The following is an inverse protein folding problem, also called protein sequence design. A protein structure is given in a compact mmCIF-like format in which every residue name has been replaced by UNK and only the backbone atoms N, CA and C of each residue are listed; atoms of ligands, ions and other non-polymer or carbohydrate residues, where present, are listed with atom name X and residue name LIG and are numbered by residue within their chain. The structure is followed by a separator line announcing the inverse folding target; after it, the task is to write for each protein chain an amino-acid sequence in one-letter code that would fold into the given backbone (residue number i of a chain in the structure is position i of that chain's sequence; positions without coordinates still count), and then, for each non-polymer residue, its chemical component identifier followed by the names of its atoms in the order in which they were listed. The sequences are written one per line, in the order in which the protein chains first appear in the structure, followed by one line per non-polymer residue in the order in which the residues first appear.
data_IF_921614486288
#
_entry.id   IF_921614486288
#
_cell.length_a   1.000
_cell.length_b   1.000
_cell.length_c   1.000
_cell.angle_alpha   90.00
_cell.angle_beta   90.00
_cell.angle_gamma   90.00
#
_symmetry.space_group_name_H-M   'P 1'
#
loop_
_entity.id
_entity.type
_entity.pdbx_description
1 polymer ?
#
# COMPACT_ATOMS: atom_id res chain seq x y z
N UNK A 1 -9.30 -3.02 -34.42
CA UNK A 1 -9.76 -3.32 -33.54
C UNK A 1 -8.18 -4.30 -33.46
N UNK A 2 -7.19 -3.95 -32.20
CA UNK A 2 -5.51 -4.21 -32.12
C UNK A 2 -5.68 -5.51 -31.31
N UNK A 3 -5.31 -6.87 -31.62
CA UNK A 3 -5.04 -7.99 -30.24
C UNK A 3 -3.58 -7.83 -30.09
N UNK A 4 -3.31 -7.55 -28.71
CA UNK A 4 -1.74 -8.30 -28.45
C UNK A 4 -1.94 -9.08 -27.64
N UNK A 5 -0.95 -9.95 -28.24
CA UNK A 5 -0.30 -11.45 -27.71
C UNK A 5 0.86 -11.25 -27.39
N UNK A 6 1.10 -11.45 -25.85
CA UNK A 6 2.33 -11.65 -25.04
C UNK A 6 2.92 -13.32 -24.85
N UNK A 7 3.85 -14.00 -25.15
CA UNK A 7 4.68 -15.02 -25.45
C UNK A 7 4.41 -15.36 -23.97
N UNK A 8 5.04 -14.59 -23.05
CA UNK A 8 5.58 -14.69 -21.22
C UNK A 8 5.09 -13.71 -20.72
N UNK A 9 4.68 -13.83 -19.90
CA UNK A 9 4.45 -12.49 -18.24
C UNK A 9 5.01 -13.05 -17.22
N UNK A 10 6.19 -11.78 -16.95
CA UNK A 10 7.02 -12.31 -15.97
C UNK A 10 6.57 -11.14 -15.04
N UNK A 11 6.43 -11.91 -14.19
CA UNK A 11 6.17 -10.73 -12.48
C UNK A 11 6.80 -10.80 -11.86
N UNK A 12 8.12 -9.42 -11.35
CA UNK A 12 9.16 -9.37 -10.58
C UNK A 12 8.95 -9.27 -9.27
N UNK A 13 7.74 -8.68 -8.44
CA UNK A 13 7.40 -8.53 -6.93
C UNK A 13 5.85 -7.80 -6.91
N UNK A 14 5.37 -8.62 -6.21
CA UNK A 14 4.00 -8.12 -5.30
C UNK A 14 3.85 -7.53 -4.10
N UNK A 15 3.17 -6.95 -4.30
CA UNK A 15 3.61 -5.86 -2.83
C UNK A 15 2.97 -6.56 -1.85
N UNK A 16 2.55 -6.74 -0.46
CA UNK A 16 1.70 -6.97 0.52
C UNK A 16 0.14 -6.32 0.27
N UNK A 17 -0.79 -7.13 0.33
CA UNK A 17 -2.12 -7.10 -0.18
C UNK A 17 -2.06 -6.63 -1.26
N UNK A 18 -1.84 -7.53 -2.42
CA UNK A 18 -1.71 -7.20 -3.68
C UNK A 18 -2.38 -8.25 -4.15
N UNK A 19 -2.67 -9.05 -5.54
CA UNK A 19 -2.93 -9.87 -5.76
C UNK A 19 -2.90 -9.36 -7.19
N UNK A 20 -2.74 -11.10 -8.12
CA UNK A 20 -2.56 -11.04 -9.65
C UNK A 20 -3.74 -11.88 -9.92
N UNK A 21 -5.11 -11.29 -11.29
CA UNK A 21 -5.97 -11.84 -11.53
C UNK A 21 -6.15 -11.82 -13.14
N UNK A 22 -6.66 -13.22 -13.77
CA UNK A 22 -6.09 -13.10 -15.05
C UNK A 22 -7.55 -13.96 -15.69
N UNK A 23 -7.82 -13.85 -16.93
CA UNK A 23 -9.30 -14.33 -17.13
C UNK A 23 -10.28 -13.47 -16.91
N UNK A 24 -11.80 -13.77 -16.74
CA UNK A 24 -13.25 -12.93 -16.93
C UNK A 24 -12.99 -13.16 -15.04
N UNK A 25 -12.89 -11.85 -13.99
CA UNK A 25 -12.42 -11.77 -12.80
C UNK A 25 -13.89 -11.05 -12.19
N UNK A 26 -14.49 -11.37 -11.27
CA UNK A 26 -15.59 -10.37 -10.59
C UNK A 26 -15.30 -9.79 -9.36
N UNK A 27 -14.65 -8.49 -9.17
CA UNK A 27 -14.26 -8.31 -7.60
C UNK A 27 -15.36 -7.10 -7.19
N UNK A 28 -16.19 -7.93 -6.21
CA UNK A 28 -17.35 -7.58 -4.96
C UNK A 28 -16.74 -7.39 -3.78
N UNK A 29 -16.79 -6.22 -2.79
CA UNK A 29 -16.37 -5.73 -1.21
C UNK A 29 -14.84 -5.76 -1.27
N UNK A 30 -14.20 -5.33 -2.02
CA UNK A 30 -12.35 -4.83 -2.16
C UNK A 30 -12.63 -4.15 -1.04
N UNK A 31 -11.82 -3.89 0.13
CA UNK A 31 -11.46 -2.91 0.90
C UNK A 31 -10.35 -2.71 1.07
N UNK A 32 -8.94 -1.47 1.17
CA UNK A 32 -8.06 -1.39 1.71
C UNK A 32 -8.14 -0.18 2.36
N UNK A 33 -7.81 -0.54 3.54
CA UNK A 33 -7.11 0.25 4.24
C UNK A 33 -5.92 0.55 5.16
N UNK A 34 -5.30 1.93 5.24
CA UNK A 34 -3.46 2.16 5.59
C UNK A 34 -3.61 3.53 6.60
N UNK A 35 -3.01 3.44 7.76
CA UNK A 35 -2.75 4.41 8.34
C UNK A 35 -1.07 4.63 8.61
N UNK A 36 -0.30 5.39 8.01
CA UNK A 36 0.99 5.67 8.41
C UNK A 36 1.15 6.92 9.21
N UNK A 37 2.15 6.50 10.56
CA UNK A 37 2.60 7.73 10.96
C UNK A 37 3.93 7.86 11.04
N UNK A 38 5.15 8.51 10.66
CA UNK A 38 6.32 8.69 10.34
C UNK A 38 6.74 10.27 10.73
N UNK A 39 7.59 9.99 11.35
CA UNK A 39 8.53 11.36 11.76
C UNK A 39 9.12 11.89 10.81
N UNK A 40 9.77 10.69 10.49
CA UNK A 40 11.15 11.08 9.41
C UNK A 40 10.40 10.99 8.06
N UNK A 41 9.46 9.79 7.99
CA UNK A 41 9.30 9.11 6.60
C UNK A 41 9.92 7.55 6.46
N UNK A 42 9.74 7.41 4.86
CA UNK A 42 10.69 6.08 4.86
C UNK A 42 11.70 6.84 3.62
N UNK A 43 12.83 6.51 4.27
CA UNK A 43 14.25 6.47 4.04
C UNK A 43 14.60 5.21 3.14
N UNK A 44 14.80 5.31 1.65
CA UNK A 44 14.61 4.19 0.77
C UNK A 44 16.56 4.30 -0.33
N UNK A 45 16.91 3.20 -0.21
CA UNK A 45 18.64 3.60 -0.94
C UNK A 45 19.57 3.29 -0.10
N UNK A 46 20.63 3.82 -0.76
CA UNK A 46 22.05 3.74 -0.20
C UNK A 46 22.34 4.84 -0.20
N UNK A 47 23.48 5.30 0.68
CA UNK A 47 24.16 6.22 1.74
C UNK A 47 22.86 7.51 2.10
N UNK A 48 22.47 7.03 3.09
CA UNK A 48 21.05 8.27 3.65
C UNK A 48 22.02 8.91 4.53
N UNK A 49 23.19 9.24 4.56
CA UNK A 49 23.43 9.98 5.85
C UNK A 49 22.60 11.16 6.41
N UNK A 50 22.21 10.06 8.36
CA UNK A 50 20.85 11.50 8.69
C UNK A 50 21.67 11.61 9.77
N UNK A 51 21.96 13.45 10.06
CA UNK A 51 22.52 13.93 11.21
C UNK A 51 21.53 14.97 11.83
N UNK A 52 21.90 15.36 13.14
CA UNK A 52 20.30 16.26 13.84
C UNK A 52 19.20 16.20 13.46
N UNK A 53 18.74 14.95 13.36
CA UNK A 53 17.39 14.69 13.25
C UNK A 53 16.23 14.30 14.63
N UNK A 54 15.29 15.65 14.78
CA UNK A 54 14.42 15.83 15.81
C UNK A 54 13.51 15.56 15.25
N UNK A 55 12.28 14.61 15.80
CA UNK A 55 10.91 14.52 15.27
C UNK A 55 9.94 13.78 16.04
N UNK A 56 9.03 14.63 16.08
CA UNK A 56 7.72 14.22 17.34
C UNK A 56 6.85 14.12 16.31
N UNK A 57 6.10 12.92 16.37
CA UNK A 57 4.74 12.64 15.79
C UNK A 57 3.82 12.27 16.91
N UNK A 58 2.89 13.51 16.93
CA UNK A 58 1.85 13.51 17.57
C UNK A 58 0.52 12.88 16.96
N UNK A 59 -0.05 11.68 17.62
CA UNK A 59 -1.54 11.45 17.17
C UNK A 59 -2.48 11.29 18.34
N UNK A 60 -3.69 12.48 18.04
CA UNK A 60 -4.76 12.87 18.78
C UNK A 60 -5.83 12.33 18.65
N UNK A 61 -5.67 10.83 17.33
CA UNK A 61 -7.08 10.51 17.30
C UNK A 61 -7.57 9.48 18.02
N UNK A 62 -8.84 9.64 18.69
CA UNK A 62 -9.70 8.55 19.51
C UNK A 62 -10.14 7.47 18.77
N UNK A 63 -9.79 7.67 17.31
CA UNK A 63 -10.53 6.75 16.41
C UNK A 63 -9.37 5.66 15.38
N UNK A 64 -9.47 4.17 16.20
CA UNK A 64 -8.60 3.46 15.11
C UNK A 64 -9.60 2.92 14.65
N UNK A 65 -9.37 3.80 13.06
CA UNK A 65 -10.51 2.99 12.33
C UNK A 65 -12.10 3.40 12.15
N UNK A 66 -12.31 3.33 10.95
CA UNK A 66 -14.03 3.25 10.17
C UNK A 66 -14.52 1.97 10.79
N UNK A 67 -15.17 2.14 11.88
CA UNK A 67 -16.36 1.24 12.20
C UNK A 67 -17.50 1.10 11.54
N UNK A 68 -18.06 0.20 11.28
CA UNK A 68 -18.94 -0.14 10.42
C UNK A 68 -20.37 -0.08 11.27
N UNK A 69 -20.94 1.14 11.71
CA UNK A 69 -22.01 0.76 12.73
C UNK A 69 -22.59 -0.56 12.72
N UNK A 70 -22.81 -1.88 13.84
CA UNK A 70 -23.79 -2.45 13.58
C UNK A 70 -25.48 -1.81 13.90
N UNK A 71 -25.77 -2.19 13.11
CA UNK A 71 -27.27 -2.50 13.08
C UNK A 71 -27.64 -3.60 13.81
#
# INVERSE_FOLDING_TARGET
MVNIRFNDFKVESVMNNSGIFSGENIHTGIKATHKVNQGYGAILGNHNPITKGKHMVVDDDQIEFYQKKKT
#
